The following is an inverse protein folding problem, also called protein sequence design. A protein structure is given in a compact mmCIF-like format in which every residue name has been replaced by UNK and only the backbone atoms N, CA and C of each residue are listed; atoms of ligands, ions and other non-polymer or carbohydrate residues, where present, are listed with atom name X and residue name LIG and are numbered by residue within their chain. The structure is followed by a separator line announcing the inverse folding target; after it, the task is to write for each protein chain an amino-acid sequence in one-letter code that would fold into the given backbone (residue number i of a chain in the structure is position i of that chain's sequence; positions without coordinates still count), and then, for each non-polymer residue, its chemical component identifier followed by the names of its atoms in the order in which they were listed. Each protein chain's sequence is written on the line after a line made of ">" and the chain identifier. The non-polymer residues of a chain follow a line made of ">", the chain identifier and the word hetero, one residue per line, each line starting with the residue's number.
data_IF_775993510935
#
_entry.id   IF_775993510935
#
_cell.length_a   1.000
_cell.length_b   1.000
_cell.length_c   1.000
_cell.angle_alpha   90.00
_cell.angle_beta   90.00
_cell.angle_gamma   90.00
#
_symmetry.space_group_name_H-M   'P 1'
#
loop_
_entity.id
_entity.type
_entity.pdbx_description
1 polymer ?
#
# COMPACT_ATOMS: atom_id res chain seq x y z
N UNK A 1 -25.37 5.27 2.53
CA UNK A 1 -24.73 4.14 2.67
C UNK A 1 -23.70 4.42 4.07
N UNK A 2 -23.99 4.14 4.68
CA UNK A 2 -23.01 3.85 5.82
C UNK A 2 -22.43 2.43 6.22
N UNK A 3 -20.82 1.81 5.22
CA UNK A 3 -20.49 0.99 5.27
C UNK A 3 -20.07 0.81 7.05
N UNK A 4 -20.94 -0.82 7.73
CA UNK A 4 -20.55 -0.95 9.14
C UNK A 4 -19.21 -1.85 8.84
N UNK A 5 -18.26 -1.70 9.64
CA UNK A 5 -17.08 -2.60 9.67
C UNK A 5 -16.99 -3.55 10.68
N UNK A 6 -17.36 -4.91 9.72
CA UNK A 6 -17.73 -6.38 10.58
C UNK A 6 -16.67 -7.22 10.83
N UNK A 7 -15.51 -6.97 11.54
CA UNK A 7 -13.86 -7.95 11.84
C UNK A 7 -12.94 -7.89 10.97
N UNK A 8 -12.44 -8.37 10.66
CA UNK A 8 -11.29 -9.04 10.21
C UNK A 8 -11.41 -8.52 8.23
N UNK A 9 -12.90 -9.43 8.30
CA UNK A 9 -13.24 -9.74 7.09
C UNK A 9 -13.53 -7.97 6.26
N UNK A 10 -14.00 -7.29 7.05
CA UNK A 10 -14.07 -5.81 6.71
C UNK A 10 -13.12 -4.87 6.60
N UNK A 11 -11.91 -5.37 7.15
CA UNK A 11 -10.49 -4.78 7.26
C UNK A 11 -10.23 -4.77 5.46
N UNK A 12 -10.36 -5.72 4.98
CA UNK A 12 -10.01 -6.16 3.79
C UNK A 12 -11.38 -5.04 2.45
N UNK A 13 -12.39 -5.22 2.62
CA UNK A 13 -13.16 -3.88 2.27
C UNK A 13 -13.07 -2.72 2.11
N UNK A 14 -12.28 -2.15 3.72
CA UNK A 14 -11.90 -0.71 3.55
C UNK A 14 -10.70 -0.43 2.79
N UNK A 15 -10.02 -1.61 2.90
CA UNK A 15 -8.37 -1.21 1.65
C UNK A 15 -9.37 -1.22 0.21
N UNK A 16 -10.18 -1.57 -0.40
CA UNK A 16 -10.91 -1.49 -1.16
C UNK A 16 -11.49 0.00 -1.75
N UNK A 17 -11.75 0.40 -0.73
CA UNK A 17 -12.44 2.07 -0.53
C UNK A 17 -11.25 2.74 -1.16
N UNK A 18 -11.69 4.02 -2.31
CA UNK A 18 -10.82 5.14 -2.31
C UNK A 18 -10.63 5.89 -1.64
N UNK A 19 -9.45 7.12 -1.38
CA UNK A 19 -9.84 8.11 -0.38
C UNK A 19 -10.52 8.82 -1.29
N UNK A 20 -10.52 9.42 -2.46
CA UNK A 20 -11.36 10.27 -2.81
C UNK A 20 -12.64 10.55 -3.02
N UNK A 21 -13.26 8.67 -3.19
CA UNK A 21 -14.54 8.02 -2.74
C UNK A 21 -15.33 9.14 -1.28
N UNK A 22 -14.14 9.31 -0.15
CA UNK A 22 -14.77 9.18 1.22
C UNK A 22 -15.01 10.46 1.49
N UNK A 23 -16.22 10.93 1.94
CA UNK A 23 -17.10 12.00 2.03
C UNK A 23 -16.16 12.39 4.03
N UNK A 24 -16.34 11.43 4.87
CA UNK A 24 -16.16 11.68 6.23
C UNK A 24 -15.90 10.73 6.99
N UNK A 25 -15.20 10.41 7.47
CA UNK A 25 -14.91 9.00 8.69
C UNK A 25 -14.71 9.54 10.31
N UNK A 26 -15.80 8.82 10.66
CA UNK A 26 -16.15 9.05 12.31
C UNK A 26 -15.46 7.71 13.00
N UNK A 27 -14.83 7.49 14.42
CA UNK A 27 -14.43 7.15 15.00
C UNK A 27 -15.29 6.77 16.11
N UNK A 28 -15.97 6.08 16.53
CA UNK A 28 -16.91 5.88 17.69
C UNK A 28 -16.09 4.71 18.95
N UNK A 29 -15.89 5.36 19.84
CA UNK A 29 -15.26 4.39 20.71
C UNK A 29 -15.59 4.30 22.40
N UNK A 30 -16.98 4.92 22.29
CA UNK A 30 -17.86 4.61 23.75
C UNK A 30 -19.06 4.03 23.43
N UNK A 31 -19.45 4.00 24.36
CA UNK A 31 -21.12 3.74 24.41
C UNK A 31 -21.79 4.07 23.25
N UNK A 32 -21.77 5.52 22.86
CA UNK A 32 -22.14 5.13 21.18
C UNK A 32 -22.05 4.45 20.54
N UNK A 33 -20.88 4.01 20.03
CA UNK A 33 -20.79 2.60 19.58
C UNK A 33 -22.19 1.16 19.54
N UNK A 34 -22.51 1.02 20.50
CA UNK A 34 -23.28 0.51 21.47
C UNK A 34 -24.77 0.31 20.03
N UNK A 35 -25.11 1.85 19.54
CA UNK A 35 -26.57 1.46 18.54
C UNK A 35 -25.91 1.32 17.73
N UNK A 36 -24.62 0.40 17.58
CA UNK A 36 -24.78 -0.32 15.79
C UNK A 36 -24.35 -1.66 16.37
N UNK A 37 -25.17 -2.32 17.54
CA UNK A 37 -25.24 -3.91 17.92
C UNK A 37 -23.96 -4.22 18.80
N UNK A 38 -24.04 -5.48 19.35
CA UNK A 38 -22.95 -6.24 20.03
C UNK A 38 -21.77 -6.49 19.40
N UNK A 39 -21.48 -6.13 18.20
CA UNK A 39 -19.99 -6.48 17.46
C UNK A 39 -19.78 -5.17 17.39
N UNK A 40 -19.69 -3.93 17.73
CA UNK A 40 -19.26 -2.68 17.83
C UNK A 40 -19.04 -2.14 19.74
N UNK A 41 -18.81 -3.24 20.25
CA UNK A 41 -18.49 -3.24 21.90
C UNK A 41 -16.99 -2.76 21.37
N UNK A 42 -16.34 -2.96 20.96
CA UNK A 42 -15.17 -2.17 20.64
C UNK A 42 -14.94 -1.12 20.24
N UNK A 43 -15.58 -0.59 19.61
CA UNK A 43 -15.66 0.55 18.65
C UNK A 43 -16.07 0.35 17.44
N UNK A 44 -16.49 1.46 16.63
CA UNK A 44 -17.08 1.32 15.34
C UNK A 44 -16.37 2.50 14.66
N UNK A 45 -16.07 2.43 13.56
CA UNK A 45 -15.57 3.24 12.32
C UNK A 45 -16.82 3.42 11.12
N UNK A 46 -17.39 4.61 11.30
CA UNK A 46 -18.43 5.40 10.15
C UNK A 46 -17.68 5.76 8.69
N UNK A 47 -17.87 5.47 8.04
CA UNK A 47 -17.19 5.54 6.60
C UNK A 47 -18.56 5.96 5.73
N UNK A 48 -18.64 7.78 5.52
CA UNK A 48 -18.99 8.18 4.99
C UNK A 48 -18.97 8.48 3.61
N UNK A 49 -19.77 7.84 2.50
CA UNK A 49 -18.98 8.04 1.10
C UNK A 49 -19.69 9.63 0.16
N UNK A 50 -19.07 9.82 -0.20
CA UNK A 50 -19.43 11.13 -1.51
C UNK A 50 -21.20 10.49 -2.37
N UNK A 51 -21.93 11.69 -2.22
CA UNK A 51 -22.78 11.23 -2.95
C UNK A 51 -23.63 12.64 -3.82
N UNK A 52 -24.29 12.29 -4.65
CA UNK A 52 -24.76 13.17 -5.38
C UNK A 52 -25.29 14.47 -4.72
N UNK A 53 -24.62 15.42 -5.05
CA UNK A 53 -24.86 17.38 -4.60
C UNK A 53 -26.11 17.81 -5.47
N UNK A 54 -27.28 18.63 -5.20
CA UNK A 54 -28.11 19.58 -5.71
C UNK A 54 -27.00 20.84 -6.21
N UNK A 55 -27.11 21.17 -7.47
CA UNK A 55 -26.48 22.32 -7.95
C UNK A 55 -25.81 21.66 -9.88
N UNK A 56 -25.49 22.69 -10.04
CA UNK A 56 -25.12 22.23 -11.73
C UNK A 56 -23.54 21.31 -11.48
N UNK A 57 -23.76 20.50 -12.31
CA UNK A 57 -22.77 19.11 -12.87
C UNK A 57 -21.46 19.79 -12.67
N UNK A 58 -20.70 19.06 -11.50
CA UNK A 58 -19.17 19.71 -11.36
C UNK A 58 -18.65 18.42 -12.00
N UNK A 59 -17.16 18.37 -12.72
CA UNK A 59 -16.56 17.20 -13.08
C UNK A 59 -15.06 17.55 -12.42
N UNK A 60 -14.59 16.72 -11.93
CA UNK A 60 -13.07 17.47 -10.68
C UNK A 60 -11.98 15.87 -11.55
N UNK A 61 -11.29 16.23 -11.93
CA UNK A 61 -9.96 15.13 -11.98
C UNK A 61 -8.62 16.04 -10.96
N UNK A 62 -8.41 14.80 -10.43
CA UNK A 62 -6.67 14.50 -9.69
C UNK A 62 -6.25 13.95 -10.22
N UNK A 63 -5.14 14.32 -10.49
CA UNK A 63 -4.01 13.55 -10.89
C UNK A 63 -2.69 13.75 -9.33
N UNK A 64 -2.25 11.74 -9.19
CA UNK A 64 -0.93 11.98 -7.84
C UNK A 64 -0.07 11.52 -8.41
N UNK A 65 1.09 11.49 -8.78
CA UNK A 65 2.37 11.15 -9.17
C UNK A 65 3.60 11.21 -7.53
N UNK A 66 3.86 9.71 -7.66
CA UNK A 66 4.80 9.57 -6.21
C UNK A 66 6.03 8.58 -7.06
N UNK A 67 7.21 9.03 -6.40
CA UNK A 67 8.45 7.94 -6.44
C UNK A 67 8.60 7.59 -5.32
N UNK A 68 8.63 6.08 -5.39
CA UNK A 68 9.63 5.12 -3.90
C UNK A 68 10.20 4.88 -3.76
N UNK A 69 11.09 5.15 -3.32
CA UNK A 69 12.84 4.88 -2.91
C UNK A 69 13.01 4.56 -1.37
N UNK A 70 13.85 3.81 -0.96
CA UNK A 70 14.55 4.37 0.39
C UNK A 70 15.58 4.86 0.65
N UNK A 71 15.35 5.99 1.99
CA UNK A 71 16.07 6.91 2.52
C UNK A 71 17.08 6.18 2.25
N UNK A 72 17.49 5.30 2.85
CA UNK A 72 18.74 4.46 2.66
C UNK A 72 18.95 3.01 3.26
N UNK A 73 20.05 2.67 2.42
CA UNK A 73 20.03 1.26 2.68
C UNK A 73 21.16 0.52 3.73
N UNK A 74 20.80 -0.47 4.29
CA UNK A 74 21.98 -0.73 5.43
C UNK A 74 23.58 -1.20 4.46
N UNK A 75 24.46 -0.47 5.17
CA UNK A 75 25.70 -0.70 4.33
C UNK A 75 26.26 -1.94 4.11
N UNK A 76 26.24 -2.52 3.30
CA UNK A 76 26.96 -3.93 3.42
C UNK A 76 28.46 -3.53 2.99
N UNK A 77 29.57 -4.95 4.09
CA UNK A 77 30.92 -4.62 4.12
C UNK A 77 31.25 -4.90 2.63
N UNK A 78 32.55 -4.67 2.24
CA UNK A 78 33.14 -4.86 0.99
C UNK A 78 33.78 -6.07 0.59
N UNK A 79 33.87 -6.72 -0.50
CA UNK A 79 34.40 -8.15 0.10
C UNK A 79 35.47 -8.05 0.63
N UNK A 80 36.55 -7.54 0.51
CA UNK A 80 37.55 -7.68 1.34
C UNK A 80 37.57 -7.33 3.01
N UNK A 81 36.73 -6.17 3.57
CA UNK A 81 35.95 -6.14 4.57
C UNK A 81 35.69 -7.34 5.39
N UNK A 82 34.55 -8.02 4.17
CA UNK A 82 33.81 -9.21 4.71
C UNK A 82 34.77 -10.19 5.27
N UNK A 83 35.66 -10.48 4.42
CA UNK A 83 36.58 -11.26 4.61
C UNK A 83 37.63 -11.60 5.49
N UNK A 84 38.00 -9.92 5.68
CA UNK A 84 39.13 -9.99 7.21
C UNK A 84 38.46 -9.74 8.33
N UNK A 85 36.76 -9.29 8.36
CA UNK A 85 35.64 -9.53 9.48
C UNK A 85 35.55 -11.12 9.83
N UNK A 86 35.58 -12.07 8.93
CA UNK A 86 35.53 -13.43 9.55
C UNK A 86 36.94 -13.98 9.56
N UNK A 87 37.85 -13.67 8.91
CA UNK A 87 39.45 -13.85 9.69
C UNK A 87 39.41 -13.67 11.25
N UNK A 88 39.34 -12.17 11.41
CA UNK A 88 39.30 -12.29 12.89
C UNK A 88 38.16 -12.81 13.79
N UNK A 89 36.84 -13.58 13.62
CA UNK A 89 36.32 -14.60 13.91
C UNK A 89 36.70 -15.85 14.12
N UNK A 90 37.73 -16.25 13.09
CA UNK A 90 38.06 -17.74 12.90
C UNK A 90 39.09 -17.26 13.97
N UNK A 91 40.21 -16.33 14.02
CA UNK A 91 41.30 -16.08 14.82
C UNK A 91 40.69 -15.87 16.39
N UNK A 92 39.71 -15.25 16.69
CA UNK A 92 38.90 -15.09 17.91
C UNK A 92 38.46 -16.57 18.86
N UNK A 93 37.58 -17.15 17.98
CA UNK A 93 37.20 -18.21 17.99
C UNK A 93 38.12 -19.82 18.34
N UNK A 94 39.24 -19.71 17.42
CA UNK A 94 40.25 -20.69 18.00
C UNK A 94 41.01 -20.43 19.14
N UNK A 95 41.59 -19.01 19.43
CA UNK A 95 41.88 -18.41 20.66
C UNK A 95 40.95 -19.01 21.94
N UNK A 96 39.75 -18.53 21.91
CA UNK A 96 38.35 -18.97 22.89
C UNK A 96 38.41 -20.76 23.39
N UNK A 97 39.04 -21.29 22.40
CA UNK A 97 38.65 -22.75 22.29
C UNK A 97 40.26 -23.22 22.88
N UNK A 98 41.26 -22.60 23.08
CA UNK A 98 42.40 -22.63 23.69
C UNK A 98 43.76 -23.50 22.35
N UNK A 99 43.14 -23.35 20.99
CA UNK A 99 44.08 -23.36 19.79
C UNK A 99 44.91 -21.89 19.08
N UNK A 100 46.18 -22.29 19.64
CA UNK A 100 47.31 -21.19 19.14
C UNK A 100 47.26 -21.43 17.36
N UNK A 101 47.07 -22.28 16.57
CA UNK A 101 47.08 -22.17 15.34
C UNK A 101 46.24 -21.28 14.88
N UNK A 102 46.49 -19.99 13.94
CA UNK A 102 45.89 -18.99 13.75
C UNK A 102 45.36 -19.29 12.09
N UNK A 103 44.43 -20.36 12.13
CA UNK A 103 44.28 -20.38 10.66
C UNK A 103 43.35 -19.70 9.98
N UNK A 104 43.79 -18.34 9.10
CA UNK A 104 43.09 -17.52 8.76
C UNK A 104 42.10 -18.15 7.65
N UNK A 105 40.79 -17.92 7.57
CA UNK A 105 39.89 -18.15 6.23
C UNK A 105 40.46 -17.98 5.03
N UNK A 106 40.99 -16.59 4.71
CA UNK A 106 41.68 -15.86 3.73
C UNK A 106 42.29 -15.32 4.00
N UNK A 107 43.11 -15.81 2.65
CA UNK A 107 44.96 -15.19 2.52
C UNK A 107 44.71 -14.12 1.78
N UNK A 108 45.92 -13.24 2.11
CA UNK A 108 46.33 -12.05 1.93
C UNK A 108 45.88 -11.75 0.38
N UNK A 109 46.34 -12.65 -0.53
CA UNK A 109 45.93 -12.55 -2.07
C UNK A 109 44.76 -12.88 -2.37
N UNK A 110 43.96 -13.82 -1.54
CA UNK A 110 42.24 -13.31 -1.51
C UNK A 110 41.69 -12.47 -0.93
N UNK A 111 41.86 -11.81 0.04
CA UNK A 111 41.47 -10.80 0.31
C UNK A 111 42.08 -9.62 -0.75
N UNK A 112 43.22 -9.19 -1.40
CA UNK A 112 43.62 -8.55 -2.18
C UNK A 112 42.47 -8.59 -3.99
N UNK A 113 42.10 -9.73 -3.99
CA UNK A 113 41.10 -9.92 -5.26
C UNK A 113 39.92 -9.80 -4.73
N UNK A 114 39.14 -10.00 -3.41
CA UNK A 114 38.22 -9.63 -3.00
C UNK A 114 37.43 -8.19 -3.08
N UNK A 115 38.81 -7.36 -2.70
CA UNK A 115 38.74 -5.66 -2.57
C UNK A 115 38.19 -5.05 -4.21
N UNK A 116 38.56 -6.79 -5.79
CA UNK A 116 37.80 -6.23 -6.78
C UNK A 116 36.62 -6.84 -7.49
N UNK A 117 35.97 -7.54 -6.21
CA UNK A 117 34.58 -7.63 -6.15
C UNK A 117 33.90 -6.92 -5.34
N UNK A 118 33.52 -5.94 -5.77
CA UNK A 118 32.24 -5.29 -4.72
C UNK A 118 30.90 -5.10 -5.99
N UNK A 119 30.33 -6.56 -5.20
CA UNK A 119 28.81 -6.36 -5.87
C UNK A 119 27.68 -5.71 -4.95
N UNK A 120 27.26 -4.69 -5.13
CA UNK A 120 25.81 -4.12 -5.07
C UNK A 120 25.00 -5.17 -4.74
N UNK A 121 24.38 -6.00 -3.94
CA UNK A 121 23.74 -6.95 -4.22
C UNK A 121 21.96 -6.28 -4.36
N UNK A 122 22.26 -4.85 -3.83
CA UNK A 122 20.37 -4.66 -4.31
C UNK A 122 20.58 -3.83 -5.81
N UNK A 123 21.36 -3.68 -6.22
CA UNK A 123 21.61 -3.64 -7.77
C UNK A 123 21.09 -4.92 -8.85
N UNK A 124 22.35 -5.67 -8.28
CA UNK A 124 22.54 -7.44 -8.96
C UNK A 124 20.63 -7.64 -9.08
N UNK A 125 20.20 -7.22 -7.47
CA UNK A 125 18.74 -7.77 -7.30
C UNK A 125 18.04 -7.16 -8.03
N UNK A 126 18.46 -5.88 -9.06
CA UNK A 126 16.93 -5.31 -9.67
C UNK A 126 16.38 -3.99 -8.84
N UNK A 127 17.19 -3.61 -7.45
CA UNK A 127 16.42 -2.79 -7.06
C UNK A 127 16.61 -1.23 -7.87
N UNK A 128 15.59 -0.29 -7.69
CA UNK A 128 15.10 0.81 -8.75
C UNK A 128 14.09 1.18 -7.80
N UNK A 129 13.96 2.59 -8.00
CA UNK A 129 13.12 3.41 -7.85
C UNK A 129 11.64 3.52 -8.43
N UNK A 130 10.35 2.94 -7.50
CA UNK A 130 9.36 2.81 -7.63
C UNK A 130 8.53 3.73 -8.08
N UNK A 131 7.92 3.78 -9.56
CA UNK A 131 6.72 5.08 -9.94
C UNK A 131 5.65 4.54 -9.45
N UNK A 132 4.46 5.11 -8.82
CA UNK A 132 3.15 5.65 -8.62
C UNK A 132 3.08 6.60 -9.09
N UNK A 133 1.23 5.98 -9.92
CA UNK A 133 0.53 6.89 -9.72
C UNK A 133 -1.25 6.67 -9.42
N UNK A 134 -2.10 7.91 -9.99
CA UNK A 134 -3.37 7.85 -9.27
C UNK A 134 -4.01 8.50 -10.22
N UNK A 135 -4.89 8.15 -10.83
CA UNK A 135 -5.63 9.04 -11.70
C UNK A 135 -7.15 9.08 -11.04
N UNK A 136 -8.20 10.16 -10.82
CA UNK A 136 -9.20 9.75 -9.98
C UNK A 136 -9.92 11.03 -10.68
N UNK A 137 -11.38 10.54 -11.26
CA UNK A 137 -12.59 11.69 -11.96
C UNK A 137 -13.69 11.52 -11.28
N UNK A 138 -13.98 12.80 -11.00
CA UNK A 138 -15.36 12.72 -9.99
C UNK A 138 -16.48 13.14 -10.91
N UNK A 139 -17.73 13.40 -10.92
CA UNK A 139 -18.53 13.95 -11.45
C UNK A 139 -19.81 13.95 -10.43
N UNK A 140 -20.56 15.02 -9.92
CA UNK A 140 -21.62 15.36 -9.30
C UNK A 140 -22.14 16.11 -9.54
N UNK A 141 -23.47 16.23 -9.02
CA UNK A 141 -24.38 17.25 -9.97
C UNK A 141 -26.42 16.54 -9.53
N UNK A 142 -27.10 16.83 -9.60
CA UNK A 142 -28.29 17.00 -9.58
C UNK A 142 -29.52 18.56 -9.28
N UNK A 143 -30.59 18.01 -9.33
CA UNK A 143 -31.57 18.60 -8.98
C UNK A 143 -32.43 18.84 -7.55
N UNK A 144 -33.12 19.46 -7.15
CA UNK A 144 -34.56 18.99 -5.90
C UNK A 144 -34.66 17.88 -6.13
N UNK A 145 -35.08 17.20 -7.14
CA UNK A 145 -35.79 15.49 -7.71
C UNK A 145 -34.82 14.71 -7.25
N UNK A 146 -33.02 15.08 -8.26
CA UNK A 146 -32.68 14.39 -8.47
C UNK A 146 -31.58 14.49 -8.25
N UNK A 147 -30.23 13.64 -7.91
CA UNK A 147 -29.06 14.49 -7.59
C UNK A 147 -28.01 12.74 -7.94
N UNK A 148 -27.12 12.82 -8.47
CA UNK A 148 -26.33 11.78 -9.00
C UNK A 148 -24.68 12.16 -8.52
N UNK A 149 -23.47 10.86 -8.87
CA UNK A 149 -21.86 10.91 -8.30
C UNK A 149 -22.28 9.76 -8.98
N UNK A 150 -20.74 9.91 -9.57
CA UNK A 150 -20.03 9.07 -10.44
C UNK A 150 -18.48 9.15 -10.34
N UNK A 151 -17.66 8.61 -10.06
CA UNK A 151 -16.25 8.68 -9.53
C UNK A 151 -15.78 6.91 -10.00
N UNK A 152 -14.43 7.18 -10.76
CA UNK A 152 -13.56 6.30 -11.18
C UNK A 152 -12.24 6.57 -10.52
N UNK A 153 -11.23 5.63 -10.54
CA UNK A 153 -9.88 6.25 -10.12
C UNK A 153 -9.22 4.55 -10.74
N UNK A 154 -8.18 5.65 -11.23
CA UNK A 154 -6.82 4.31 -11.76
C UNK A 154 -6.05 4.59 -11.08
N UNK A 155 -5.30 3.39 -10.44
CA UNK A 155 -4.21 3.55 -9.37
C UNK A 155 -3.19 2.37 -9.82
N UNK A 156 -1.58 2.64 -9.94
CA UNK A 156 -0.41 2.21 -10.58
C UNK A 156 0.72 2.32 -9.74
N UNK A 157 1.27 1.11 -9.71
CA UNK A 157 2.17 1.25 -8.38
C UNK A 157 3.09 0.21 -8.96
N UNK A 158 4.60 0.51 -9.93
CA UNK A 158 5.53 -0.38 -9.42
C UNK A 158 5.95 -1.22 -7.98
N UNK A 159 7.17 -1.74 -8.13
CA UNK A 159 8.04 -2.13 -7.09
C UNK A 159 9.17 -1.87 -6.80
N UNK A 160 9.56 -1.71 -5.77
CA UNK A 160 11.27 -1.35 -5.67
C UNK A 160 12.11 -2.11 -6.16
N UNK A 161 11.76 -3.72 -5.88
CA UNK A 161 12.37 -5.14 -5.89
C UNK A 161 11.97 -5.78 -7.37
N UNK A 162 12.62 -5.66 -8.52
CA UNK A 162 12.27 -6.65 -9.42
C UNK A 162 11.40 -5.94 -10.08
N UNK A 163 10.34 -6.33 -11.35
CA UNK A 163 9.35 -5.97 -12.35
C UNK A 163 7.95 -6.21 -11.74
N UNK A 164 7.79 -6.28 -10.74
CA UNK A 164 6.61 -6.36 -9.79
C UNK A 164 5.71 -5.10 -10.11
N UNK A 165 4.15 -5.35 -10.38
CA UNK A 165 3.57 -4.24 -10.38
C UNK A 165 2.27 -4.44 -9.87
N UNK A 166 1.71 -3.27 -9.45
CA UNK A 166 -0.03 -3.36 -9.00
C UNK A 166 -0.73 -2.69 -9.33
N UNK A 167 -2.01 -2.92 -10.41
CA UNK A 167 -2.46 -2.26 -10.75
C UNK A 167 -4.01 -2.26 -10.21
N UNK A 168 -4.94 -1.18 -9.83
CA UNK A 168 -6.36 -1.04 -9.54
C UNK A 168 -7.30 0.16 -10.08
N UNK A 169 -8.06 -0.58 -10.66
CA UNK A 169 -9.49 0.13 -11.40
C UNK A 169 -10.25 0.30 -10.02
N UNK A 170 -11.05 1.11 -9.91
CA UNK A 170 -12.14 1.78 -8.62
C UNK A 170 -13.21 2.27 -9.65
N UNK A 171 -14.65 1.89 -8.67
CA UNK A 171 -15.73 2.62 -9.58
C UNK A 171 -16.47 2.39 -9.28
N UNK A 172 -17.51 4.14 -8.75
CA UNK A 172 -18.74 4.26 -8.11
C UNK A 172 -19.52 4.72 -8.64
N UNK A 173 -20.64 4.54 -9.03
CA UNK A 173 -22.03 5.57 -9.54
C UNK A 173 -22.95 5.26 -8.58
N UNK A 174 -23.69 6.57 -8.24
CA UNK A 174 -24.69 6.61 -7.03
C UNK A 174 -26.06 7.49 -7.68
N UNK A 175 -27.10 7.41 -7.57
CA UNK A 175 -28.32 8.15 -7.89
C UNK A 175 -29.19 8.14 -6.50
N UNK A 176 -29.34 9.45 -6.51
CA UNK A 176 -30.90 9.44 -5.14
C UNK A 176 -31.72 10.16 -5.55
N UNK A 177 -33.27 10.00 -6.09
CA UNK A 177 -34.32 10.44 -6.74
C UNK A 177 -35.67 10.20 -5.85
N UNK A 178 -36.07 11.89 -5.93
CA UNK A 178 -37.26 11.78 -4.67
C UNK A 178 -38.31 11.25 -5.78
N UNK A 179 -39.29 10.57 -5.88
CA UNK A 179 -40.16 10.37 -6.19
C UNK A 179 -41.59 11.47 -5.82
N UNK A 180 -41.86 11.40 -4.26
CA UNK A 180 -42.42 12.19 -4.05
C UNK A 180 -42.02 13.14 -2.40
N UNK A 181 -42.13 13.60 -1.62
CA UNK A 181 -41.97 13.95 -0.37
C UNK A 181 -41.41 13.43 0.59
N UNK A 182 -42.30 12.17 0.51
CA UNK A 182 -42.39 11.11 1.27
C UNK A 182 -41.71 9.72 0.96
N UNK A 183 -41.32 9.64 -0.36
CA UNK A 183 -40.54 8.73 -0.91
C UNK A 183 -39.52 9.04 -1.69
N UNK A 184 -38.12 8.33 -1.09
CA UNK A 184 -36.71 8.75 -1.76
C UNK A 184 -35.99 7.12 -2.43
N UNK A 185 -35.88 6.95 -3.45
CA UNK A 185 -35.67 6.10 -3.62
C UNK A 185 -33.67 6.74 -3.90
N UNK A 186 -32.91 5.48 -3.81
CA UNK A 186 -31.60 5.50 -3.91
C UNK A 186 -31.13 4.25 -3.74
N UNK A 187 -30.09 4.49 -5.55
CA UNK A 187 -29.46 3.16 -5.67
C UNK A 187 -27.77 3.69 -6.37
N UNK A 188 -26.87 2.53 -6.03
CA UNK A 188 -25.19 3.01 -5.79
C UNK A 188 -25.18 1.65 -5.75
N UNK A 189 -24.27 1.49 -7.20
CA UNK A 189 -23.24 0.70 -7.65
C UNK A 189 -21.69 0.93 -7.80
N UNK A 190 -20.93 0.12 -6.76
CA UNK A 190 -19.69 -0.13 -6.38
C UNK A 190 -18.62 -1.21 -6.81
N UNK A 191 -17.42 -1.07 -7.52
CA UNK A 191 -17.11 -2.24 -7.57
C UNK A 191 -15.05 -1.88 -7.60
N UNK A 192 -14.50 -2.43 -7.90
CA UNK A 192 -13.28 -2.59 -8.09
C UNK A 192 -12.60 -3.90 -9.12
N UNK A 193 -11.23 -3.86 -9.66
CA UNK A 193 -10.58 -4.20 -10.10
C UNK A 193 -9.14 -4.10 -9.91
N UNK A 194 -8.09 -5.39 -9.10
CA UNK A 194 -7.15 -5.36 -9.06
C UNK A 194 -6.47 -6.13 -9.59
N UNK A 195 -5.17 -6.15 -10.82
CA UNK A 195 -4.08 -6.86 -11.05
C UNK A 195 -2.82 -6.71 -10.46
N UNK A 196 -2.01 -7.63 -10.04
CA UNK A 196 -0.97 -8.03 -9.39
C UNK A 196 0.21 -8.65 -10.68
N UNK A 197 1.14 -8.46 -10.99
CA UNK A 197 1.68 -9.15 -11.44
C UNK A 197 3.02 -9.45 -10.31
N UNK A 198 2.87 -10.73 -10.11
CA UNK A 198 4.00 -11.40 -9.27
C UNK A 198 5.40 -12.33 -9.76
N UNK A 199 6.31 -11.93 -9.53
CA UNK A 199 8.06 -13.00 -9.54
C UNK A 199 7.72 -14.12 -9.06
N UNK A 200 6.69 -14.71 -9.69
CA UNK A 200 7.30 -16.39 -9.23
C UNK A 200 8.55 -17.13 -8.84
N UNK A 201 9.21 -16.80 -8.08
CA UNK A 201 10.51 -18.04 -7.83
C UNK A 201 9.73 -19.02 -7.90
N UNK A 202 10.61 -20.47 -8.85
CA UNK A 202 10.20 -21.51 -8.41
C UNK A 202 11.21 -21.75 -7.91
N UNK A 203 11.09 -22.31 -6.43
CA UNK A 203 11.66 -23.16 -5.54
C UNK A 203 11.92 -25.03 -6.23
#
# INVERSE_FOLDING_TARGET
>A
DVERSRGLGDVYKRQMLDPSEVESITVLRDASAAIYGSRAANGAILVKTKRGKKGIPVISYSGKFAVNDAVSHSKVLKGSDYGRFYNALAIGSNKASGYDDLDVLYSDMELAEMDNLNYDWLDEAGWSSAFQQTHTLNVNGGSERATYYAGATYYDQGANLGEQSYKRYTYRAGVDVRLTNDIKLSATVAGNEGKSDQIYTKG
#
